data_IF_354312157215
#
_entry.id   IF_354312157215
#
_cell.length_a   1.000
_cell.length_b   1.000
_cell.length_c   1.000
_cell.angle_alpha   90.00
_cell.angle_beta   90.00
_cell.angle_gamma   90.00
#
_symmetry.space_group_name_H-M   'P 1'
#
loop_
_entity.id
_entity.type
_entity.pdbx_description
1 polymer ?
#
# COMPACT_ATOMS: atom_id res chain seq x y z
N UNK A 1 -31.59 10.57 -11.44
CA UNK A 1 -30.45 10.40 -11.35
C UNK A 1 -29.75 10.41 -10.27
N UNK A 2 -29.52 11.42 -9.48
CA UNK A 2 -29.12 12.06 -8.41
C UNK A 2 -29.97 11.70 -7.28
N UNK A 3 -31.29 11.83 -7.15
CA UNK A 3 -32.41 11.83 -6.21
C UNK A 3 -32.24 10.39 -5.94
N UNK A 4 -31.92 9.44 -7.37
CA UNK A 4 -31.64 8.01 -7.29
C UNK A 4 -31.60 7.40 -6.25
N UNK A 5 -29.77 7.84 -6.55
CA UNK A 5 -28.58 7.02 -6.32
C UNK A 5 -28.40 7.99 -4.79
N UNK A 6 -29.13 8.90 -4.35
CA UNK A 6 -29.27 9.61 -3.14
C UNK A 6 -30.10 8.65 -1.96
N UNK A 7 -31.26 8.18 -2.51
CA UNK A 7 -32.34 6.84 -1.70
C UNK A 7 -31.75 6.07 -1.79
N UNK A 8 -31.03 5.68 -2.90
CA UNK A 8 -30.15 4.22 -2.41
C UNK A 8 -29.12 4.24 -1.54
N UNK A 9 -28.18 5.26 -2.08
CA UNK A 9 -27.02 5.57 -0.49
C UNK A 9 -27.61 5.41 0.55
N UNK A 10 -28.71 6.35 1.22
CA UNK A 10 -29.07 7.03 2.49
C UNK A 10 -30.03 5.03 2.99
N UNK A 11 -30.36 4.27 1.89
CA UNK A 11 -30.94 3.53 2.20
C UNK A 11 -30.09 2.10 2.59
N UNK A 12 -28.95 2.19 1.46
CA UNK A 12 -27.90 0.95 1.67
C UNK A 12 -26.88 1.22 3.47
N UNK A 13 -26.50 2.54 3.43
CA UNK A 13 -25.70 2.61 5.09
C UNK A 13 -26.69 3.11 5.83
N UNK A 14 -28.22 3.27 5.74
CA UNK A 14 -28.79 3.38 7.59
C UNK A 14 -28.46 4.76 7.42
N UNK A 15 -28.49 5.87 6.86
CA UNK A 15 -28.29 7.35 7.14
C UNK A 15 -29.71 7.82 7.90
N UNK A 16 -29.75 7.51 9.33
CA UNK A 16 -31.27 8.09 9.83
C UNK A 16 -31.02 9.99 9.98
N UNK A 17 -30.14 10.44 9.76
CA UNK A 17 -30.14 11.43 9.74
C UNK A 17 -29.37 12.49 8.56
N UNK A 18 -30.10 13.38 8.08
CA UNK A 18 -29.85 14.72 7.47
C UNK A 18 -29.54 15.57 7.95
N UNK A 19 -28.29 16.18 8.35
CA UNK A 19 -27.81 17.21 9.15
C UNK A 19 -28.44 18.63 8.06
N UNK A 20 -29.32 18.68 7.89
CA UNK A 20 -30.08 20.05 7.69
C UNK A 20 -31.77 20.25 8.08
N UNK A 21 -31.84 19.79 8.73
CA UNK A 21 -33.24 20.83 9.54
C UNK A 21 -34.65 20.54 8.77
N UNK A 22 -34.53 19.02 8.85
CA UNK A 22 -35.97 18.13 8.86
C UNK A 22 -36.41 18.22 7.72
N UNK A 23 -35.73 19.02 6.05
CA UNK A 23 -36.55 19.26 5.18
C UNK A 23 -35.69 18.77 4.35
N UNK A 24 -36.27 17.59 3.87
CA UNK A 24 -35.57 16.73 2.59
C UNK A 24 -35.06 17.82 1.54
N UNK A 25 -33.63 17.69 1.05
CA UNK A 25 -33.38 18.45 -0.37
C UNK A 25 -33.03 19.58 -0.02
N UNK A 26 -33.61 20.76 0.39
CA UNK A 26 -33.51 22.07 0.31
C UNK A 26 -31.94 22.91 0.29
N UNK A 27 -31.55 22.25 0.72
CA UNK A 27 -29.87 22.24 0.84
C UNK A 27 -28.86 21.91 -0.07
N UNK A 28 -29.70 21.26 -0.87
CA UNK A 28 -28.89 20.67 -2.13
C UNK A 28 -29.39 21.63 -3.12
N UNK A 29 -30.49 22.52 -3.75
CA UNK A 29 -30.99 22.95 -4.33
C UNK A 29 -31.08 24.56 -4.41
N UNK A 30 -30.65 25.46 -5.56
CA UNK A 30 -30.78 26.30 -5.54
C UNK A 30 -31.35 27.36 -6.82
N UNK A 31 -32.12 28.47 -6.64
CA UNK A 31 -32.95 29.36 -8.09
C UNK A 31 -31.71 29.15 -9.06
N UNK A 32 -32.55 29.07 -10.23
CA UNK A 32 -31.67 29.07 -11.34
C UNK A 32 -31.21 30.93 -11.61
N UNK A 33 -30.46 31.42 -12.39
CA UNK A 33 -30.00 33.05 -12.11
C UNK A 33 -31.75 34.25 -12.71
N UNK A 34 -32.66 33.36 -13.33
CA UNK A 34 -33.61 33.53 -14.21
C UNK A 34 -34.87 33.58 -13.31
N UNK A 35 -34.54 32.78 -12.07
CA UNK A 35 -35.72 32.66 -10.76
C UNK A 35 -37.03 31.64 -11.62
N UNK A 36 -37.11 30.86 -12.78
CA UNK A 36 -38.02 30.37 -12.89
C UNK A 36 -37.65 28.66 -13.07
N UNK A 37 -36.06 28.16 -12.90
CA UNK A 37 -36.08 27.01 -12.34
C UNK A 37 -35.40 26.57 -11.42
N UNK A 38 -34.90 25.73 -10.64
CA UNK A 38 -34.08 24.88 -9.66
C UNK A 38 -32.95 23.97 -10.23
N UNK A 39 -31.88 24.50 -9.71
CA UNK A 39 -30.65 23.62 -10.40
C UNK A 39 -30.37 23.23 -8.97
N UNK A 40 -29.27 21.97 -9.22
CA UNK A 40 -28.15 21.62 -8.22
C UNK A 40 -27.09 22.30 -7.76
N UNK A 41 -27.40 22.91 -6.10
CA UNK A 41 -25.72 24.02 -6.28
C UNK A 41 -24.53 23.08 -6.69
N UNK A 42 -23.69 23.83 -7.53
CA UNK A 42 -22.39 23.52 -8.04
C UNK A 42 -21.42 23.66 -7.47
N UNK A 43 -20.59 22.94 -6.74
CA UNK A 43 -19.18 23.33 -5.86
C UNK A 43 -18.99 21.69 -5.04
N UNK A 44 -17.89 21.92 -3.87
CA UNK A 44 -17.82 21.10 -2.99
C UNK A 44 -19.01 21.01 -1.85
N UNK A 45 -19.59 20.04 -2.81
CA UNK A 45 -21.31 20.14 -1.77
C UNK A 45 -21.22 18.35 -1.26
N UNK A 46 -21.15 18.00 -0.43
CA UNK A 46 -21.34 16.69 0.07
C UNK A 46 -22.80 16.69 0.19
N UNK A 47 -23.55 15.52 -0.39
CA UNK A 47 -24.79 15.51 -0.41
C UNK A 47 -25.14 15.08 0.62
N UNK A 48 -24.60 13.51 0.71
CA UNK A 48 -24.53 12.97 2.50
C UNK A 48 -23.58 12.60 3.05
N UNK A 49 -23.52 12.50 4.53
CA UNK A 49 -22.66 12.12 5.45
C UNK A 49 -23.10 10.92 6.64
N UNK A 50 -22.94 10.08 6.74
CA UNK A 50 -23.23 9.39 7.44
C UNK A 50 -21.99 8.63 8.43
N UNK A 51 -22.58 7.90 9.43
CA UNK A 51 -21.89 6.62 9.81
C UNK A 51 -23.05 5.28 9.97
N UNK A 52 -22.35 4.52 9.38
CA UNK A 52 -22.39 2.90 9.18
C UNK A 52 -21.67 1.81 9.47
N UNK A 53 -22.63 1.01 10.59
CA UNK A 53 -22.42 -0.07 11.47
C UNK A 53 -22.90 -1.27 11.49
N UNK A 54 -21.88 -2.13 10.78
CA UNK A 54 -22.44 -3.65 10.32
C UNK A 54 -21.52 -4.75 10.87
N UNK A 55 -21.90 -5.74 11.39
CA UNK A 55 -21.58 -6.53 11.86
C UNK A 55 -19.96 -6.30 13.10
N UNK A 56 -18.69 -6.65 12.68
CA UNK A 56 -17.68 -6.02 13.47
C UNK A 56 -16.99 -4.74 12.71
N UNK A 57 -17.57 -3.98 11.85
CA UNK A 57 -16.80 -2.66 11.21
C UNK A 57 -17.62 -1.59 11.20
N UNK A 58 -17.32 -0.65 11.99
CA UNK A 58 -17.83 0.66 12.01
C UNK A 58 -17.04 2.01 10.96
N UNK A 59 -18.07 2.31 9.36
CA UNK A 59 -17.42 3.01 9.08
C UNK A 59 -18.02 4.40 9.18
N UNK A 60 -17.57 4.91 8.42
CA UNK A 60 -17.97 6.51 7.61
C UNK A 60 -18.08 6.53 6.35
N UNK A 61 -19.43 7.05 5.80
CA UNK A 61 -19.29 7.56 3.93
C UNK A 61 -19.73 9.06 3.98
N UNK A 62 -19.49 8.92 2.68
CA UNK A 62 -19.88 10.37 2.38
C UNK A 62 -20.49 10.76 0.63
N UNK A 63 -21.42 10.85 0.88
CA UNK A 63 -21.71 10.89 -0.86
C UNK A 63 -21.58 12.14 -1.21
N UNK A 64 -21.12 12.45 -2.79
CA UNK A 64 -20.69 13.96 -3.22
C UNK A 64 -21.63 14.27 -4.88
N UNK A 65 -22.09 15.52 -4.63
CA UNK A 65 -21.94 15.44 -6.01
C UNK A 65 -21.40 16.62 -6.72
N UNK A 66 -20.50 16.40 -8.05
CA UNK A 66 -20.50 17.62 -8.66
C UNK A 66 -18.46 17.28 -7.51
N UNK A 67 -18.11 16.69 -7.24
CA UNK A 67 -16.86 17.04 -5.81
C UNK A 67 -15.90 17.00 -6.93
N UNK A 68 -15.02 18.18 -7.28
CA UNK A 68 -13.92 18.47 -8.03
C UNK A 68 -12.79 17.93 -7.07
N UNK A 69 -12.01 17.01 -7.50
CA UNK A 69 -10.95 16.39 -7.23
C UNK A 69 -9.78 17.79 -7.59
N UNK A 70 -9.17 18.94 -6.89
CA UNK A 70 -7.83 19.72 -7.44
C UNK A 70 -6.62 18.77 -8.22
N UNK A 71 -6.63 19.49 -9.02
CA UNK A 71 -5.36 18.44 -9.86
C UNK A 71 -3.39 18.81 -9.21
N UNK A 72 -2.84 18.00 -9.34
CA UNK A 72 -1.25 18.41 -9.13
C UNK A 72 -1.17 18.04 -7.55
N UNK A 73 -1.40 17.42 -6.92
CA UNK A 73 -1.96 16.90 -5.93
C UNK A 73 -0.62 15.95 -5.43
N UNK A 74 0.22 15.93 -4.72
CA UNK A 74 1.66 15.00 -4.90
C UNK A 74 1.15 14.21 -3.63
N UNK A 75 2.29 13.11 -3.85
CA UNK A 75 1.92 12.28 -2.31
C UNK A 75 2.15 12.47 -0.72
N UNK A 76 3.20 13.47 -0.97
CA UNK A 76 3.58 14.24 0.01
C UNK A 76 2.47 15.09 0.86
N UNK A 77 1.28 15.46 -0.18
CA UNK A 77 0.51 16.65 0.69
C UNK A 77 -0.54 15.59 1.56
N UNK A 78 -0.53 14.48 1.45
CA UNK A 78 -0.95 13.70 2.37
C UNK A 78 -2.95 14.14 2.34
N UNK A 79 -3.36 14.42 1.65
CA UNK A 79 -4.89 14.95 1.17
C UNK A 79 -5.56 14.31 0.12
N UNK A 80 -7.05 14.65 -0.71
CA UNK A 80 -7.69 14.05 -1.17
C UNK A 80 -7.27 15.13 -2.58
N UNK A 81 -7.28 14.65 -3.58
CA UNK A 81 -6.88 14.95 -5.41
C UNK A 81 -6.50 14.09 -6.08
N UNK A 82 -5.89 14.70 -7.75
CA UNK A 82 -5.61 14.04 -8.80
C UNK A 82 -4.34 14.37 -8.49
N UNK A 83 -3.53 12.93 -8.84
CA UNK A 83 -1.95 13.61 -9.41
C UNK A 83 -1.39 14.49 -10.21
N UNK A 84 -2.47 14.21 -11.47
CA UNK A 84 -2.58 15.49 -12.76
C UNK A 84 -3.52 16.70 -12.79
N UNK A 85 -4.17 16.38 -13.61
CA UNK A 85 -5.06 17.64 -13.79
C UNK A 85 -6.52 17.52 -12.72
N UNK A 86 -7.17 18.85 -13.26
CA UNK A 86 -8.48 18.60 -11.82
C UNK A 86 -9.45 17.29 -12.50
N UNK A 87 -9.53 16.81 -11.63
CA UNK A 87 -11.08 15.95 -12.15
C UNK A 87 -11.99 16.18 -11.72
N UNK A 88 -13.62 15.80 -11.67
CA UNK A 88 -15.09 15.89 -11.25
C UNK A 88 -15.09 14.77 -11.70
N UNK A 89 -15.89 13.85 -11.18
CA UNK A 89 -17.10 12.90 -11.23
C UNK A 89 -18.34 13.40 -10.69
N UNK A 90 -19.04 12.68 -11.75
CA UNK A 90 -20.87 13.61 -11.29
C UNK A 90 -21.18 12.89 -10.32
N UNK A 91 -20.26 11.68 -9.79
CA UNK A 91 -21.09 11.06 -8.21
C UNK A 91 -19.61 10.66 -7.32
N UNK A 92 -19.43 10.29 -6.33
CA UNK A 92 -17.94 10.03 -5.33
C UNK A 92 -19.13 9.32 -3.97
N UNK A 93 -19.01 8.32 -3.97
CA UNK A 93 -19.33 7.56 -2.88
C UNK A 93 -17.49 7.36 -2.07
N UNK A 94 -17.56 8.24 -1.21
CA UNK A 94 -16.11 7.98 -0.57
C UNK A 94 -16.41 7.25 0.97
N UNK A 95 -15.49 5.78 1.56
CA UNK A 95 -15.79 4.90 2.58
C UNK A 95 -14.38 4.90 3.23
N UNK A 96 -14.55 5.03 4.87
CA UNK A 96 -13.48 4.85 5.52
C UNK A 96 -13.85 4.01 6.89
N UNK A 97 -13.18 3.57 7.80
CA UNK A 97 -12.94 3.50 8.93
C UNK A 97 -13.65 4.60 10.05
N UNK A 98 -14.67 4.19 10.48
CA UNK A 98 -14.56 5.93 11.71
C UNK A 98 -14.01 5.95 12.76
N UNK A 99 -12.94 5.06 13.26
CA UNK A 99 -12.16 5.45 14.19
C UNK A 99 -11.15 6.81 13.34
N UNK A 100 -11.16 7.01 12.17
CA UNK A 100 -10.62 8.20 10.99
C UNK A 100 -11.53 9.45 10.97
N UNK A 101 -10.76 10.61 11.63
CA UNK A 101 -11.67 11.56 10.14
C UNK A 101 -11.37 11.34 8.66
N UNK A 102 -12.27 12.60 8.02
CA UNK A 102 -11.88 11.90 7.11
C UNK A 102 -10.21 12.42 5.90
N UNK A 103 -10.17 13.29 6.83
CA UNK A 103 -8.38 13.65 6.16
C UNK A 103 -7.43 13.02 6.83
N UNK A 104 -7.64 11.95 8.19
CA UNK A 104 -6.94 10.91 8.41
C UNK A 104 -6.60 9.80 8.06
N UNK A 105 -7.98 9.18 7.15
CA UNK A 105 -8.10 8.29 5.88
C UNK A 105 -7.32 8.60 4.65
N UNK A 106 -7.53 10.03 4.41
CA UNK A 106 -6.58 10.45 3.29
C UNK A 106 -4.85 10.55 3.79
N UNK A 107 -4.90 10.62 4.77
CA UNK A 107 -3.58 10.65 5.28
C UNK A 107 -2.76 9.13 5.09
N UNK A 108 -3.92 8.06 5.44
CA UNK A 108 -3.03 6.72 6.18
C UNK A 108 -3.79 5.81 4.75
N UNK A 109 -4.05 6.43 3.79
CA UNK A 109 -4.92 5.50 2.64
C UNK A 109 -6.01 4.48 3.00
N UNK A 110 -6.26 5.01 4.22
CA UNK A 110 -7.72 3.95 4.85
C UNK A 110 -9.63 4.32 3.91
N UNK A 111 -9.35 5.82 3.43
CA UNK A 111 -10.10 5.54 2.67
C UNK A 111 -10.40 5.03 1.41
N UNK A 112 -11.56 5.05 0.86
CA UNK A 112 -11.72 4.43 -0.73
C UNK A 112 -12.92 5.34 -1.39
N UNK A 113 -12.61 6.15 -2.41
CA UNK A 113 -13.51 6.69 -3.34
C UNK A 113 -14.00 5.82 -4.50
N UNK A 114 -15.37 5.72 -4.84
CA UNK A 114 -15.87 5.10 -6.46
C UNK A 114 -16.49 5.61 -6.65
N UNK A 115 -16.65 5.95 -7.93
CA UNK A 115 -16.69 7.43 -9.13
C UNK A 115 -17.68 6.86 -9.71
N UNK A 116 -18.86 7.82 -9.85
CA UNK A 116 -19.77 7.52 -10.94
C UNK A 116 -20.38 8.55 -11.87
N UNK A 117 -20.11 8.53 -12.97
CA UNK A 117 -20.44 9.27 -14.00
C UNK A 117 -21.87 9.28 -15.32
N UNK A 118 -22.71 9.77 -14.83
CA UNK A 118 -24.20 9.30 -15.26
C UNK A 118 -23.94 10.09 -17.38
N UNK A 119 -24.42 9.23 -17.86
CA UNK A 119 -24.29 9.11 -19.39
C UNK A 119 -26.05 9.14 -20.21
N UNK A 120 -26.74 9.71 -20.91
CA UNK A 120 -28.23 9.94 -21.06
C UNK A 120 -28.12 9.48 -22.20
N UNK A 121 -27.38 9.46 -23.22
CA UNK A 121 -27.19 8.40 -25.05
C UNK A 121 -25.63 7.50 -24.37
N UNK A 122 -25.58 6.43 -24.39
CA UNK A 122 -24.22 5.28 -24.63
C UNK A 122 -24.92 4.87 -25.74
N UNK A 123 -23.98 4.79 -26.68
CA UNK A 123 -24.63 4.06 -28.30
C UNK A 123 -23.66 2.81 -28.41
N UNK A 124 -23.82 1.80 -27.29
CA UNK A 124 -23.26 0.71 -27.34
C UNK A 124 -21.34 0.62 -26.30
N UNK A 125 -21.55 0.80 -24.93
CA UNK A 125 -20.33 0.41 -24.25
C UNK A 125 -20.13 -0.87 -24.40
N UNK A 126 -20.40 -1.96 -24.68
CA UNK A 126 -20.88 -3.01 -24.84
C UNK A 126 -20.04 -3.69 -26.49
N UNK A 127 -19.53 -3.22 -27.19
CA UNK A 127 -19.29 -3.47 -28.53
C UNK A 127 -17.82 -2.90 -28.30
N UNK A 128 -17.40 -2.05 -27.29
CA UNK A 128 -15.93 -1.40 -27.29
C UNK A 128 -15.18 -2.33 -26.23
N UNK A 129 -15.95 -3.50 -25.17
CA UNK A 129 -14.82 -4.08 -24.84
C UNK A 129 -15.45 -5.59 -25.05
N UNK A 130 -14.01 -6.47 -25.73
CA UNK A 130 -14.19 -7.40 -26.67
C UNK A 130 -13.12 -7.99 -26.08
N UNK A 131 -13.04 -8.90 -24.74
CA UNK A 131 -12.39 -9.42 -24.16
C UNK A 131 -11.90 -10.68 -24.31
N UNK A 132 -12.04 -11.33 -25.48
CA UNK A 132 -11.60 -12.73 -25.90
C UNK A 132 -11.19 -12.83 -27.27
N UNK A 133 -10.73 -11.64 -27.53
CA UNK A 133 -9.87 -11.68 -29.04
C UNK A 133 -8.52 -11.92 -28.80
N UNK A 134 -7.78 -12.53 -29.67
CA UNK A 134 -6.43 -13.39 -29.82
C UNK A 134 -6.23 -12.99 -31.06
N UNK A 135 -4.31 -12.78 -31.09
CA UNK A 135 -4.10 -12.91 -32.54
C UNK A 135 -4.76 -11.82 -33.44
N UNK A 136 -4.47 -12.28 -34.65
CA UNK A 136 -4.60 -11.16 -35.96
C UNK A 136 -6.52 -10.81 -36.04
N UNK A 137 -7.04 -11.66 -35.18
CA UNK A 137 -8.64 -10.95 -34.66
C UNK A 137 -8.55 -9.44 -34.26
N UNK A 138 -7.82 -9.57 -32.76
CA UNK A 138 -7.59 -8.47 -32.40
C UNK A 138 -6.20 -7.51 -32.82
N UNK A 139 -5.39 -7.72 -33.61
CA UNK A 139 -4.78 -6.81 -34.62
C UNK A 139 -5.70 -6.01 -35.30
N UNK A 140 -6.45 -6.98 -35.98
CA UNK A 140 -7.87 -6.12 -36.78
C UNK A 140 -8.69 -5.20 -36.13
N UNK A 141 -9.38 -5.66 -35.19
CA UNK A 141 -9.91 -5.03 -34.18
C UNK A 141 -9.22 -3.59 -33.88
N UNK A 142 -8.34 -3.99 -33.12
CA UNK A 142 -7.40 -2.14 -32.82
C UNK A 142 -6.86 -1.84 -34.49
N UNK A 143 -6.57 -1.93 -35.33
CA UNK A 143 -6.66 -1.05 -36.54
C UNK A 143 -7.86 -0.19 -37.02
N UNK A 144 -8.87 -1.42 -36.86
CA UNK A 144 -9.89 -0.34 -36.92
C UNK A 144 -10.27 0.37 -35.86
N UNK A 145 -10.19 0.10 -34.71
CA UNK A 145 -10.49 1.27 -33.89
C UNK A 145 -9.66 2.93 -33.96
N UNK A 146 -8.27 2.35 -34.44
CA UNK A 146 -7.05 3.72 -34.38
C UNK A 146 -7.82 4.27 -35.68
N UNK A 147 -8.71 3.91 -37.09
CA UNK A 147 -8.80 4.50 -38.15
C UNK A 147 -10.46 5.03 -37.52
N UNK A 148 -10.82 4.77 -36.73
CA UNK A 148 -12.30 5.02 -36.12
C UNK A 148 -12.18 6.33 -35.28
N UNK A 149 -10.76 6.10 -34.51
CA UNK A 149 -10.19 7.37 -33.52
C UNK A 149 -10.01 8.58 -34.41
N UNK A 150 -8.99 8.39 -35.99
CA UNK A 150 -9.14 9.41 -37.02
C UNK A 150 -9.78 9.80 -37.70
N UNK A 151 -10.82 9.11 -37.66
CA UNK A 151 -12.19 9.85 -38.09
C UNK A 151 -12.90 10.61 -37.18
N UNK A 152 -12.92 10.53 -35.76
CA UNK A 152 -13.30 10.95 -34.66
C UNK A 152 -14.63 10.29 -34.63
N UNK A 153 -15.09 9.52 -34.95
CA UNK A 153 -16.43 8.52 -34.80
C UNK A 153 -15.93 7.65 -33.70
N UNK A 154 -14.47 7.61 -32.63
CA UNK A 154 -14.70 6.56 -31.84
C UNK A 154 -15.29 6.84 -30.39
N UNK A 155 -15.86 6.18 -29.94
CA UNK A 155 -17.28 6.09 -29.08
C UNK A 155 -16.37 6.09 -27.44
N UNK A 156 -15.38 5.54 -27.30
CA UNK A 156 -14.55 4.85 -26.12
C UNK A 156 -14.27 5.60 -25.10
N UNK A 157 -14.40 6.84 -25.18
CA UNK A 157 -13.89 8.06 -24.23
C UNK A 157 -14.44 7.78 -23.24
N UNK A 158 -15.76 7.71 -22.45
CA UNK A 158 -16.28 7.31 -21.54
C UNK A 158 -15.29 5.98 -20.69
N UNK A 159 -14.95 4.86 -21.48
CA UNK A 159 -14.40 4.17 -20.14
C UNK A 159 -12.92 4.57 -20.35
N UNK A 160 -12.20 5.32 -20.96
CA UNK A 160 -11.00 5.55 -20.73
C UNK A 160 -10.92 6.95 -19.66
N UNK A 161 -12.16 7.73 -20.01
CA UNK A 161 -12.34 8.79 -18.49
C UNK A 161 -12.35 7.86 -17.41
N UNK A 162 -12.99 6.75 -17.16
CA UNK A 162 -13.07 5.70 -16.02
C UNK A 162 -11.87 5.62 -15.69
N UNK A 163 -10.91 4.98 -16.43
CA UNK A 163 -9.94 4.47 -16.30
C UNK A 163 -8.88 5.73 -15.76
N UNK A 164 -9.21 6.97 -16.36
CA UNK A 164 -7.95 8.16 -15.69
C UNK A 164 -9.04 8.42 -14.07
N UNK A 165 -10.19 8.39 -13.82
CA UNK A 165 -10.69 8.66 -12.81
C UNK A 165 -10.11 7.55 -11.51
N UNK A 166 -10.06 6.07 -12.19
CA UNK A 166 -9.74 4.98 -11.41
C UNK A 166 -7.97 5.50 -10.71
N UNK A 167 -7.11 5.97 -12.57
CA UNK A 167 -5.66 5.51 -12.14
C UNK A 167 -5.20 7.27 -11.20
N UNK A 168 -5.63 8.54 -11.54
CA UNK A 168 -5.41 9.64 -11.46
C UNK A 168 -5.79 10.01 -9.89
N UNK A 169 -7.54 10.09 -9.92
CA UNK A 169 -7.87 10.43 -8.50
C UNK A 169 -7.34 9.26 -7.43
N UNK A 170 -6.61 9.94 -6.14
CA UNK A 170 -5.82 9.23 -5.53
C UNK A 170 -6.73 8.12 -4.73
N UNK A 171 -7.18 7.08 -4.01
CA UNK A 171 -7.73 6.33 -3.57
C UNK A 171 -8.81 5.72 -3.89
N UNK A 172 -8.84 6.11 -5.58
CA UNK A 172 -9.90 5.25 -6.37
C UNK A 172 -10.06 3.88 -6.32
N UNK A 173 -11.30 3.21 -5.55
CA UNK A 173 -11.26 1.71 -5.59
C UNK A 173 -12.23 1.40 -6.97
N UNK A 174 -13.16 2.27 -7.32
CA UNK A 174 -13.26 2.54 -9.09
C UNK A 174 -14.03 2.85 -9.69
N UNK A 175 -14.64 3.31 -10.74
CA UNK A 175 -14.89 4.27 -11.73
C UNK A 175 -16.15 3.39 -12.65
N UNK A 176 -17.39 3.72 -12.33
CA UNK A 176 -18.24 3.32 -13.20
C UNK A 176 -19.27 4.07 -13.95
N UNK A 177 -20.09 3.82 -15.05
CA UNK A 177 -20.66 4.62 -15.91
C UNK A 177 -22.33 3.98 -15.62
N UNK A 178 -23.14 5.42 -15.59
CA UNK A 178 -24.44 5.40 -15.24
C UNK A 178 -25.13 5.51 -16.42
N UNK A 179 -25.79 4.76 -16.81
CA UNK A 179 -26.77 4.90 -18.39
C UNK A 179 -28.16 4.45 -18.37
N UNK A 180 -29.12 5.33 -19.24
CA UNK A 180 -30.31 4.63 -19.45
C UNK A 180 -30.32 3.22 -20.45
N UNK A 181 -30.23 1.90 -19.97
CA UNK A 181 -30.17 0.79 -20.85
C UNK A 181 -30.46 -0.90 -20.21
N UNK A 182 -30.66 -1.57 -20.50
CA UNK A 182 -31.29 -2.95 -20.67
C UNK A 182 -30.33 -4.08 -20.07
N UNK A 183 -28.68 -3.39 -19.69
CA UNK A 183 -27.58 -4.57 -19.02
C UNK A 183 -27.03 -4.25 -18.20
N UNK A 184 -26.64 -4.96 -17.17
CA UNK A 184 -25.41 -4.08 -16.72
C UNK A 184 -24.18 -5.12 -17.10
N UNK A 185 -22.39 -4.16 -16.95
CA UNK A 185 -21.15 -4.93 -17.00
C UNK A 185 -20.18 -4.45 -16.03
N UNK A 186 -19.62 -5.30 -15.20
CA UNK A 186 -18.20 -5.13 -14.65
C UNK A 186 -17.35 -5.85 -14.70
N UNK A 187 -16.29 -4.75 -14.90
CA UNK A 187 -15.06 -5.51 -14.72
C UNK A 187 -13.84 -5.10 -13.39
N UNK A 188 -13.61 -6.38 -13.15
CA UNK A 188 -12.74 -6.85 -12.13
C UNK A 188 -11.32 -6.69 -11.98
N UNK A 189 -10.99 -5.28 -11.67
CA UNK A 189 -9.30 -5.32 -11.66
C UNK A 189 -8.13 -6.52 -11.41
N UNK A 190 -8.87 -7.17 -10.41
CA UNK A 190 -8.32 -8.31 -9.71
C UNK A 190 -9.10 -9.55 -9.41
N UNK A 191 -9.43 -10.03 -8.28
CA UNK A 191 -9.96 -11.19 -7.79
C UNK A 191 -10.92 -10.73 -7.28
N UNK A 192 -11.25 -9.08 -6.88
CA UNK A 192 -12.42 -8.58 -5.62
C UNK A 192 -13.00 -7.60 -6.44
N UNK A 193 -13.94 -7.32 -6.07
CA UNK A 193 -15.31 -6.60 -6.35
C UNK A 193 -14.72 -5.06 -6.60
N UNK A 194 -13.71 -4.52 -5.81
CA UNK A 194 -12.71 -3.52 -5.99
C UNK A 194 -11.81 -3.67 -5.81
N UNK A 195 -10.43 -3.08 -6.73
CA UNK A 195 -10.59 -1.98 -7.53
C UNK A 195 -11.01 -2.58 -8.98
N UNK A 196 -12.12 -1.57 -9.60
CA UNK A 196 -13.04 -2.33 -10.66
C UNK A 196 -13.57 -0.69 -11.36
N UNK A 197 -14.09 -1.46 -13.15
CA UNK A 197 -14.55 -0.81 -13.16
C UNK A 197 -15.99 -0.98 -14.63
N UNK A 198 -17.29 -0.61 -15.05
CA UNK A 198 -18.55 -1.10 -15.55
C UNK A 198 -19.01 0.04 -15.68
N UNK A 199 -20.29 -0.67 -16.05
CA UNK A 199 -21.53 0.73 -15.97
C UNK A 199 -22.77 -0.02 -16.00
N UNK A 200 -23.56 0.56 -15.10
CA UNK A 200 -24.65 0.02 -14.81
C UNK A 200 -25.97 0.72 -15.39
N UNK A 201 -26.96 -0.21 -15.88
CA UNK A 201 -27.99 0.58 -16.21
C UNK A 201 -28.81 1.03 -15.05
N UNK A 202 -29.26 2.62 -15.80
CA UNK A 202 -30.38 3.08 -14.82
C UNK A 202 -31.87 3.76 -15.21
N UNK A 203 -32.72 3.08 -15.29
CA UNK A 203 -34.00 3.58 -16.18
C UNK A 203 -35.11 4.28 -15.13
N UNK A 204 -34.87 6.02 -15.62
CA UNK A 204 -35.72 6.52 -14.94
C UNK A 204 -36.95 6.47 -15.37
N UNK A 205 -37.95 5.35 -15.29
CA UNK A 205 -39.36 5.22 -15.76
C UNK A 205 -40.27 6.44 -14.73
N UNK A 206 -40.80 6.71 -15.34
CA UNK A 206 -41.86 7.57 -14.36
C UNK A 206 -42.74 6.49 -12.84
N UNK A 207 -43.43 5.41 -13.20
CA UNK A 207 -44.02 4.14 -12.28
C UNK A 207 -42.98 3.13 -11.37
N UNK A 208 -41.33 2.98 -12.14
CA UNK A 208 -40.64 2.46 -11.40
C UNK A 208 -38.81 2.44 -12.09
N UNK A 209 -38.02 2.65 -10.89
CA UNK A 209 -37.08 3.22 -11.02
C UNK A 209 -36.27 1.91 -11.21
N UNK A 210 -35.48 0.86 -12.56
CA UNK A 210 -34.99 -0.06 -12.32
C UNK A 210 -33.57 0.54 -11.63
N UNK A 211 -33.07 0.03 -10.74
CA UNK A 211 -31.69 0.36 -10.19
C UNK A 211 -31.04 -1.04 -9.80
N UNK A 212 -31.54 -2.02 -9.64
CA UNK A 212 -31.36 -3.04 -9.27
C UNK A 212 -30.08 -3.51 -9.35
N UNK A 213 -29.63 -4.12 -10.28
CA UNK A 213 -28.21 -4.50 -10.51
C UNK A 213 -26.91 -3.27 -9.74
N UNK A 214 -27.20 -1.60 -9.80
CA UNK A 214 -26.69 -0.80 -8.96
C UNK A 214 -26.77 -1.43 -7.82
N UNK A 215 -27.45 -1.36 -7.15
CA UNK A 215 -28.00 -1.87 -5.74
C UNK A 215 -27.57 -3.06 -5.03
N UNK A 216 -27.73 -4.27 -6.31
CA UNK A 216 -27.28 -5.32 -5.74
C UNK A 216 -25.35 -5.35 -5.31
N UNK A 217 -24.94 -4.55 -6.58
CA UNK A 217 -23.62 -4.06 -6.40
C UNK A 217 -23.12 -2.91 -4.97
N UNK A 218 -23.12 -2.09 -4.84
CA UNK A 218 -23.33 -1.49 -3.53
C UNK A 218 -23.53 -2.19 -2.40
N UNK A 219 -24.33 -3.50 -2.26
CA UNK A 219 -23.95 -4.51 -1.58
C UNK A 219 -22.94 -5.33 -1.35
N UNK A 220 -22.75 -5.66 -2.56
CA UNK A 220 -21.39 -6.68 -2.98
C UNK A 220 -20.21 -5.67 -2.12
N UNK A 221 -19.82 -4.10 -2.51
CA UNK A 221 -18.84 -3.60 -2.15
C UNK A 221 -18.64 -3.60 -0.34
N UNK A 222 -19.98 -3.04 -0.08
CA UNK A 222 -20.53 -2.65 1.38
C UNK A 222 -19.85 -4.17 1.90
N UNK A 223 -19.64 -5.72 1.32
CA UNK A 223 -19.73 -6.63 1.99
C UNK A 223 -18.17 -7.13 1.98
N UNK A 224 -17.79 -6.27 1.03
CA UNK A 224 -15.81 -6.38 0.52
C UNK A 224 -15.40 -5.23 1.60
N UNK A 225 -16.11 -4.09 1.32
CA UNK A 225 -15.60 -2.92 2.57
C UNK A 225 -15.20 -3.67 4.43
N UNK A 226 -16.73 -4.71 4.42
CA UNK A 226 -16.19 -5.44 5.60
C UNK A 226 -15.62 -6.41 5.53
N UNK A 227 -15.18 -6.66 4.84
CA UNK A 227 -13.85 -7.91 4.97
C UNK A 227 -12.36 -7.13 5.02
N UNK A 228 -11.99 -7.04 6.19
CA UNK A 228 -10.39 -6.73 7.15
C UNK A 228 -9.47 -7.81 6.88
N UNK A 229 -9.78 -8.41 5.65
CA UNK A 229 -8.68 -9.54 5.03
C UNK A 229 -8.53 -9.86 3.43
N UNK A 230 -9.43 -8.47 3.12
CA UNK A 230 -9.08 -8.05 1.82
C UNK A 230 -7.75 -8.01 1.10
N UNK A 231 -7.62 -8.21 -0.10
CA UNK A 231 -6.21 -7.80 -1.31
C UNK A 231 -6.31 -6.45 -1.23
N UNK A 232 -7.02 -5.71 -1.03
CA UNK A 232 -7.53 -4.10 -0.92
C UNK A 232 -7.49 -3.29 -0.02
N UNK A 233 -7.34 -4.05 1.14
CA UNK A 233 -7.27 -3.15 2.66
C UNK A 233 -5.76 -4.08 2.90
N UNK A 234 -5.37 -4.80 2.64
CA UNK A 234 -3.53 -5.23 2.38
C UNK A 234 -2.63 -4.40 1.93
N UNK A 235 -2.99 -3.97 0.57
CA UNK A 235 -2.64 -2.86 -0.63
C UNK A 235 -2.78 -1.34 -0.11
N UNK A 236 -3.51 -1.47 0.30
CA UNK A 236 -3.74 0.27 0.91
C UNK A 236 -3.02 0.46 2.16
N UNK A 237 -2.83 -0.37 3.24
CA UNK A 237 -2.05 -0.19 4.19
C UNK A 237 -0.36 -0.46 3.79
N UNK A 238 0.24 -1.37 3.25
CA UNK A 238 1.18 -1.56 2.27
C UNK A 238 2.01 -0.16 1.55
N UNK A 239 1.05 0.29 1.03
CA UNK A 239 0.82 1.62 0.33
C UNK A 239 1.20 2.77 1.26
N UNK A 240 0.62 2.98 2.30
CA UNK A 240 0.77 3.97 2.91
C UNK A 240 2.01 3.82 3.71
N UNK A 241 2.40 2.10 4.15
CA UNK A 241 4.07 2.20 4.92
C UNK A 241 5.12 2.07 3.93
N UNK A 242 5.25 1.62 2.59
CA UNK A 242 6.20 2.14 1.26
C UNK A 242 6.09 3.41 0.97
N UNK A 243 5.01 4.22 1.07
CA UNK A 243 5.41 5.82 0.36
C UNK A 243 4.89 6.90 1.84
N UNK A 244 4.64 6.11 2.88
CA UNK A 244 4.57 7.44 4.01
C UNK A 244 5.35 8.69 4.27
N UNK A 245 6.88 7.50 3.92
CA UNK A 245 8.28 8.12 3.68
C UNK A 245 8.80 8.78 2.36
N UNK A 246 9.44 9.89 1.83
CA UNK A 246 9.70 10.43 0.87
C UNK A 246 10.79 9.44 0.26
N UNK A 247 11.39 9.49 -0.91
CA UNK A 247 12.56 8.84 -1.41
C UNK A 247 12.64 9.49 -2.02
N UNK A 248 14.07 10.47 -1.98
CA UNK A 248 14.40 11.30 -3.24
C UNK A 248 14.81 10.98 -4.51
N UNK A 249 15.19 11.65 -5.35
CA UNK A 249 15.69 11.16 -6.80
C UNK A 249 17.20 10.85 -6.35
N UNK A 250 17.85 11.42 -5.26
CA UNK A 250 19.26 11.17 -5.22
C UNK A 250 19.29 10.74 -4.28
N UNK A 251 18.54 9.77 -3.14
CA UNK A 251 19.06 8.65 -2.48
C UNK A 251 18.79 7.35 -2.93
N UNK A 252 19.60 7.04 -4.13
CA UNK A 252 19.76 5.76 -4.90
C UNK A 252 21.06 5.12 -3.92
N UNK A 253 20.92 3.97 -4.00
CA UNK A 253 21.69 2.63 -3.37
C UNK A 253 22.05 1.71 -4.65
N UNK A 254 23.75 1.91 -5.04
CA UNK A 254 24.16 1.81 -6.43
C UNK A 254 25.03 0.16 -6.34
N UNK A 255 25.06 -0.12 -4.53
CA UNK A 255 25.35 -1.09 -4.39
C UNK A 255 25.10 -2.64 -4.67
N UNK A 256 26.28 -3.69 -4.85
CA UNK A 256 25.94 -4.78 -5.12
C UNK A 256 24.84 -5.70 -4.30
N UNK A 257 23.79 -6.03 -4.22
CA UNK A 257 23.40 -6.47 -3.04
C UNK A 257 22.25 -7.67 -4.16
N UNK A 258 22.15 -8.96 -3.41
CA UNK A 258 21.19 -9.96 -4.40
C UNK A 258 20.00 -9.46 -4.63
N UNK A 259 19.86 -9.44 -5.85
CA UNK A 259 18.08 -9.05 -6.14
C UNK A 259 17.18 -10.01 -5.12
N UNK A 260 17.34 -11.51 -5.38
CA UNK A 260 16.46 -12.84 -4.49
C UNK A 260 17.40 -13.25 -3.83
N UNK A 261 16.96 -13.92 -2.77
CA UNK A 261 17.31 -14.72 -2.01
C UNK A 261 16.12 -15.68 -1.83
N UNK A 262 16.71 -17.12 -1.76
CA UNK A 262 15.74 -17.79 -1.91
C UNK A 262 14.22 -18.07 -2.93
N UNK A 263 14.69 -17.50 -3.99
CA UNK A 263 13.75 -16.78 -4.96
C UNK A 263 12.97 -15.91 -4.75
N UNK A 264 12.65 -15.29 -3.29
CA UNK A 264 12.06 -14.12 -2.76
C UNK A 264 12.72 -12.61 -3.21
N UNK A 265 12.26 -11.86 -3.92
CA UNK A 265 12.22 -10.56 -3.48
C UNK A 265 12.96 -9.93 -2.61
N UNK A 266 14.16 -9.32 -2.83
CA UNK A 266 14.70 -8.51 -1.57
C UNK A 266 14.89 -7.00 -1.61
N UNK A 267 14.34 -6.63 -1.09
CA UNK A 267 14.33 -5.23 -0.26
C UNK A 267 15.26 -4.81 1.03
N UNK A 268 16.10 -3.78 0.53
CA UNK A 268 17.23 -3.96 1.43
C UNK A 268 16.67 -3.44 3.03
N UNK A 269 15.81 -2.21 2.63
CA UNK A 269 15.29 -1.68 3.91
C UNK A 269 14.19 -2.51 4.64
N UNK A 270 13.83 -3.83 4.44
CA UNK A 270 13.45 -5.21 5.27
C UNK A 270 14.18 -6.28 5.45
N UNK A 271 15.56 -6.36 4.82
CA UNK A 271 16.46 -7.44 5.02
C UNK A 271 17.07 -6.70 6.59
N UNK A 272 16.94 -7.46 7.94
CA UNK A 272 17.79 -7.65 8.88
C UNK A 272 19.15 -7.87 9.16
N UNK A 273 19.85 -7.04 9.30
CA UNK A 273 21.41 -7.08 9.54
C UNK A 273 21.30 -7.47 11.01
N UNK A 274 22.45 -8.24 11.49
CA UNK A 274 22.76 -8.57 12.71
C UNK A 274 23.91 -7.91 12.76
N UNK A 275 24.12 -6.75 13.57
CA UNK A 275 25.73 -6.62 14.01
C UNK A 275 26.16 -6.96 15.17
N UNK A 276 27.07 -7.68 15.25
CA UNK A 276 27.68 -9.15 15.62
C UNK A 276 28.77 -8.72 16.45
N UNK A 277 29.57 -8.65 18.00
CA UNK A 277 30.68 -8.28 18.66
C UNK A 277 31.62 -9.34 18.84
N UNK A 278 32.70 -9.48 18.57
CA UNK A 278 33.41 -10.59 18.77
C UNK A 278 34.56 -10.01 19.98
N UNK A 279 34.78 -10.78 20.81
CA UNK A 279 35.68 -10.29 22.42
C UNK A 279 37.05 -9.80 22.25
N UNK A 280 37.55 -10.87 21.40
CA UNK A 280 39.27 -11.15 21.50
C UNK A 280 39.43 -12.08 20.12
N UNK A 281 40.56 -12.11 19.75
CA UNK A 281 41.10 -13.53 18.81
C UNK A 281 40.46 -14.65 18.87
N UNK A 282 40.55 -15.18 19.79
CA UNK A 282 39.78 -16.41 20.04
C UNK A 282 38.80 -16.86 20.15
N UNK A 283 37.43 -15.87 20.47
CA UNK A 283 35.92 -15.88 20.27
C UNK A 283 36.16 -15.37 18.85
N UNK A 284 36.98 -15.03 17.70
CA UNK A 284 36.74 -14.90 16.58
C UNK A 284 37.04 -15.93 15.86
N UNK A 285 38.32 -16.67 15.93
CA UNK A 285 38.26 -18.38 15.91
C UNK A 285 37.72 -19.21 16.13
N UNK A 286 36.66 -19.10 17.43
CA UNK A 286 35.90 -20.00 17.79
C UNK A 286 34.52 -19.93 16.52
N UNK A 287 33.83 -18.37 16.16
CA UNK A 287 32.76 -18.24 15.61
C UNK A 287 33.43 -18.67 14.22
N UNK A 288 34.56 -18.56 13.47
CA UNK A 288 34.97 -18.52 12.42
C UNK A 288 35.22 -20.44 12.08
N UNK A 289 35.57 -21.28 13.05
CA UNK A 289 35.92 -22.73 13.09
C UNK A 289 34.37 -23.10 13.22
N UNK A 290 33.24 -22.63 14.13
CA UNK A 290 32.13 -23.47 14.31
C UNK A 290 31.37 -23.19 13.88
N UNK A 291 31.20 -22.14 12.50
CA UNK A 291 30.35 -21.44 12.15
C UNK A 291 29.02 -20.82 12.58
N UNK A 292 29.35 -20.67 13.99
CA UNK A 292 28.16 -20.09 15.24
C UNK A 292 28.80 -18.67 15.68
N UNK A 293 27.39 -17.64 15.82
CA UNK A 293 27.98 -16.58 16.52
C UNK A 293 26.99 -16.60 17.65
N UNK A 294 27.36 -16.09 18.71
CA UNK A 294 26.05 -16.01 19.95
C UNK A 294 26.41 -14.58 20.70
N UNK A 295 25.16 -14.56 21.26
CA UNK A 295 25.15 -13.13 22.43
C UNK A 295 24.42 -14.24 23.76
N UNK A 296 24.35 -13.26 25.10
CA UNK A 296 23.66 -13.49 26.04
C UNK A 296 22.32 -13.26 26.10
N UNK A 297 21.18 -13.83 26.54
CA UNK A 297 20.12 -13.56 26.58
C UNK A 297 19.55 -13.94 28.08
N UNK A 298 18.44 -13.44 28.78
CA UNK A 298 17.77 -13.79 29.58
C UNK A 298 17.34 -12.83 30.22
N UNK A 299 18.36 -12.80 31.74
CA UNK A 299 18.10 -11.70 33.02
C UNK A 299 18.88 -10.71 33.22
N UNK A 300 20.24 -11.31 32.82
CA UNK A 300 21.16 -11.39 33.42
C UNK A 300 22.17 -9.75 32.75
N UNK A 301 22.93 -9.53 33.65
CA UNK A 301 23.62 -7.82 32.78
C UNK A 301 24.35 -8.59 31.85
N UNK A 302 24.14 -7.41 30.85
CA UNK A 302 24.40 -7.80 29.57
C UNK A 302 23.53 -8.37 28.50
N UNK A 303 21.98 -9.44 28.63
CA UNK A 303 21.38 -9.69 27.81
C UNK A 303 20.83 -8.90 27.19
N UNK A 304 20.72 -9.15 25.77
CA UNK A 304 20.14 -8.73 24.74
C UNK A 304 18.31 -8.90 24.56
N UNK A 305 17.20 -7.68 24.49
CA UNK A 305 16.23 -8.05 24.26
C UNK A 305 15.78 -8.42 23.11
N UNK A 306 15.49 -9.84 22.83
CA UNK A 306 15.33 -9.57 21.03
C UNK A 306 13.96 -9.41 20.48
N UNK A 307 14.65 -8.27 19.50
CA UNK A 307 13.67 -7.41 18.28
C UNK A 307 12.97 -8.67 17.49
N UNK A 308 11.77 -8.47 16.44
CA UNK A 308 11.73 -9.26 15.46
C UNK A 308 12.73 -8.95 14.21
N UNK A 309 13.74 -8.07 13.99
CA UNK A 309 14.65 -7.60 13.39
C UNK A 309 16.16 -8.59 13.99
N UNK A 310 16.21 -9.33 14.74
CA UNK A 310 17.48 -9.87 15.56
C UNK A 310 16.87 -11.15 14.93
N UNK A 311 15.69 -11.72 15.43
CA UNK A 311 15.12 -13.21 14.79
C UNK A 311 15.27 -13.61 13.54
N UNK A 312 15.00 -12.28 12.65
CA UNK A 312 14.90 -12.79 11.18
C UNK A 312 16.32 -11.90 10.40
N UNK A 313 17.56 -12.05 11.22
CA UNK A 313 18.63 -11.54 10.91
C UNK A 313 19.19 -12.40 9.46
N UNK A 314 19.60 -11.68 8.29
CA UNK A 314 19.64 -12.97 7.26
C UNK A 314 21.24 -12.78 6.76
N UNK A 315 21.80 -11.29 7.65
CA UNK A 315 23.30 -11.64 7.20
C UNK A 315 23.91 -11.24 9.05
N UNK A 316 25.09 -10.86 8.97
CA UNK A 316 25.94 -10.92 10.27
C UNK A 316 27.34 -9.97 9.96
N UNK A 317 27.17 -9.19 10.41
CA UNK A 317 28.62 -8.16 10.30
C UNK A 317 29.60 -8.29 12.14
N UNK A 318 30.43 -8.28 11.59
CA UNK A 318 31.37 -8.73 13.16
C UNK A 318 32.24 -7.82 13.29
N UNK A 319 32.51 -7.51 14.38
CA UNK A 319 33.27 -6.18 14.62
C UNK A 319 33.87 -6.38 15.82
N UNK A 320 34.97 -5.79 16.16
CA UNK A 320 35.96 -6.52 17.42
C UNK A 320 36.47 -4.76 18.56
N UNK A 321 36.94 -5.02 19.05
CA UNK A 321 37.33 -3.35 20.15
C UNK A 321 37.84 -2.95 19.12
N UNK A 322 39.24 -3.40 18.37
CA UNK A 322 40.26 -2.42 17.76
C UNK A 322 39.55 -2.30 16.35
N UNK A 323 38.49 -3.14 15.98
CA UNK A 323 37.96 -3.37 14.37
C UNK A 323 36.63 -2.72 14.24
N UNK A 324 36.54 -1.33 13.79
CA UNK A 324 35.42 -0.45 14.08
C UNK A 324 35.11 0.09 12.38
N UNK A 325 36.06 -0.73 11.10
CA UNK A 325 35.61 -0.65 10.09
C UNK A 325 36.14 -1.79 9.43
N UNK A 326 35.17 -2.54 9.01
CA UNK A 326 34.98 -4.36 9.07
C UNK A 326 34.40 -4.55 8.06
N UNK A 327 35.42 -6.21 6.71
CA UNK A 327 34.75 -6.77 6.04
C UNK A 327 34.01 -7.66 6.34
N UNK A 328 33.91 -8.27 6.66
CA UNK A 328 33.31 -9.89 7.69
C UNK A 328 32.24 -9.72 7.94
N UNK A 329 31.70 -9.81 6.70
CA UNK A 329 29.85 -10.04 6.76
C UNK A 329 30.09 -11.94 6.33
N UNK A 330 29.15 -12.12 7.40
CA UNK A 330 28.71 -13.40 6.88
C UNK A 330 26.44 -13.25 6.05
N UNK A 331 26.80 -14.64 5.47
CA UNK A 331 25.28 -14.84 5.54
C UNK A 331 25.08 -15.66 6.78
N UNK A 332 23.96 -15.73 7.29
CA UNK A 332 22.90 -16.45 8.08
C UNK A 332 21.83 -17.54 7.50
N UNK A 333 22.58 -18.69 8.16
CA UNK A 333 21.42 -19.49 7.52
C UNK A 333 19.47 -19.42 7.79
N UNK A 334 18.61 -19.72 7.11
CA UNK A 334 17.38 -19.35 7.29
C UNK A 334 16.67 -20.30 8.17
N UNK A 335 17.13 -21.32 8.86
CA UNK A 335 16.53 -21.72 10.25
C UNK A 335 15.76 -20.89 11.37
N UNK A 336 16.75 -19.86 11.33
CA UNK A 336 16.64 -19.13 12.58
C UNK A 336 17.82 -19.24 13.48
N UNK A 337 17.58 -18.41 14.41
CA UNK A 337 18.76 -18.46 16.12
C UNK A 337 17.81 -19.73 16.93
N UNK A 338 19.03 -20.33 17.76
CA UNK A 338 18.79 -21.16 18.69
C UNK A 338 19.66 -20.73 20.12
N UNK A 339 18.02 -21.27 21.00
CA UNK A 339 19.05 -21.31 22.76
C UNK A 339 19.73 -22.53 22.96
N UNK A 340 20.98 -22.25 23.24
CA UNK A 340 22.01 -22.85 23.82
C UNK A 340 22.26 -22.29 25.29
N UNK A 341 22.66 -23.48 26.33
CA UNK A 341 22.86 -23.47 27.48
C UNK A 341 24.15 -23.03 27.67
N UNK A 342 25.03 -22.59 28.56
CA UNK A 342 26.38 -22.69 29.02
C UNK A 342 27.37 -23.95 28.69
N UNK A 343 26.48 -25.49 28.78
CA UNK A 343 26.96 -26.41 28.84
C UNK A 343 26.77 -26.97 27.17
N UNK A 344 25.66 -26.21 26.53
CA UNK A 344 25.83 -26.61 24.89
C UNK A 344 27.32 -25.79 24.40
N UNK A 345 27.16 -24.63 24.80
CA UNK A 345 28.55 -23.94 24.59
C UNK A 345 30.16 -24.62 24.64
N UNK A 346 29.87 -25.20 25.75
CA UNK A 346 31.16 -25.43 26.50
C UNK A 346 31.59 -26.87 25.37
N UNK A 347 29.99 -27.45 25.28
CA UNK A 347 30.56 -28.87 24.25
C UNK A 347 30.41 -28.50 22.87
N UNK A 348 30.44 -27.51 22.46
CA UNK A 348 30.81 -26.93 21.41
C UNK A 348 32.63 -26.02 21.12
N UNK A 349 32.74 -25.95 22.68
CA UNK A 349 34.21 -25.55 22.75
C UNK A 349 34.53 -24.25 22.80
N UNK A 350 33.49 -23.68 22.97
CA UNK A 350 33.23 -22.30 23.46
C UNK A 350 34.24 -21.43 24.53
N UNK A 351 34.99 -20.32 24.15
CA UNK A 351 35.98 -19.73 25.07
C UNK A 351 34.95 -19.23 26.22
N UNK A 352 35.39 -19.88 27.68
CA UNK A 352 34.42 -19.17 28.79
C UNK A 352 33.70 -18.66 28.66
N UNK A 353 32.02 -19.31 28.93
CA UNK A 353 30.82 -19.09 29.04
C UNK A 353 30.52 -18.54 30.09
N UNK A 354 29.99 -17.10 30.29
CA UNK A 354 30.03 -16.44 31.37
C UNK A 354 28.33 -16.34 32.06
N UNK A 355 27.74 -16.60 30.87
CA UNK A 355 26.17 -16.11 31.52
C UNK A 355 25.32 -17.69 31.04
N UNK A 356 24.26 -17.42 31.19
CA UNK A 356 23.39 -18.90 31.12
C UNK A 356 22.75 -19.83 29.99
N UNK A 357 22.22 -18.34 28.97
CA UNK A 357 21.78 -18.83 28.44
C UNK A 357 22.47 -18.10 27.34
N UNK A 358 22.35 -18.30 25.78
CA UNK A 358 22.63 -17.62 24.77
C UNK A 358 21.63 -17.78 23.65
N UNK A 359 21.57 -16.88 22.74
CA UNK A 359 21.39 -16.95 21.24
C UNK A 359 21.80 -16.97 20.44
N UNK A 360 22.29 -18.10 19.98
CA UNK A 360 23.26 -18.88 18.46
C UNK A 360 22.26 -18.37 17.42
N UNK A 361 23.10 -17.87 16.66
CA UNK A 361 23.18 -17.88 15.02
C UNK A 361 24.39 -18.75 14.22
N UNK A 362 23.66 -19.85 13.44
CA UNK A 362 24.50 -20.49 12.26
C UNK A 362 24.86 -19.55 11.14
N UNK A 363 26.19 -19.90 10.61
CA UNK A 363 26.96 -19.05 9.43
C UNK A 363 26.60 -19.98 8.56
N UNK A 364 26.23 -19.12 7.31
CA UNK A 364 26.12 -19.93 5.87
C UNK A 364 27.74 -20.34 5.57
N UNK A 365 27.84 -18.97 4.60
CA UNK A 365 29.07 -18.85 4.54
C UNK A 365 29.45 -17.02 4.30
N UNK A 366 30.36 -17.00 3.98
CA UNK A 366 31.06 -15.45 3.65
C UNK A 366 29.95 -14.77 2.71
N UNK A 367 29.26 -13.28 2.68
CA UNK A 367 28.78 -12.65 1.64
C UNK A 367 29.03 -11.76 0.81
N UNK A 368 30.84 -12.38 0.59
CA UNK A 368 31.62 -11.71 -0.68
C UNK A 368 30.72 -11.42 -1.99
N UNK A 369 30.34 -12.69 -2.04
CA UNK A 369 29.66 -13.22 -3.48
C UNK A 369 28.48 -12.26 -3.26
N UNK A 370 28.19 -11.85 -2.47
CA UNK A 370 26.50 -10.81 -2.43
C UNK A 370 26.93 -9.92 -2.75
N UNK A 371 28.03 -8.98 -2.19
CA UNK A 371 28.09 -7.87 -1.76
C UNK A 371 29.55 -7.17 -2.54
N UNK A 372 30.26 -7.93 -2.99
CA UNK A 372 31.54 -8.11 -3.06
C UNK A 372 32.47 -7.45 -2.33
N UNK A 373 33.45 -7.03 -2.71
CA UNK A 373 34.79 -6.23 -1.48
C UNK A 373 34.04 -4.95 -1.43
N UNK A 374 33.52 -5.18 0.32
CA UNK A 374 32.95 -3.76 0.82
C UNK A 374 33.52 -4.01 2.23
N UNK A 375 33.74 -2.37 2.34
CA UNK A 375 34.00 -2.11 4.17
C UNK A 375 33.41 -1.71 4.98
N UNK A 376 32.70 -1.40 5.92
CA UNK A 376 31.41 -0.77 6.71
C UNK A 376 31.98 -0.41 7.82
N UNK A 377 31.74 0.84 8.26
CA UNK A 377 32.17 1.79 9.55
C UNK A 377 30.87 1.50 10.07
N UNK A 378 31.05 0.87 11.59
CA UNK A 378 30.00 0.36 12.31
C UNK A 378 29.69 1.48 13.22
N UNK A 379 30.54 2.50 12.69
CA UNK A 379 30.13 3.84 13.99
C UNK A 379 29.45 4.60 12.94
N UNK A 380 29.15 4.42 11.61
CA UNK A 380 28.33 5.54 10.88
C UNK A 380 26.35 4.73 11.35
N UNK A 381 26.42 3.61 11.90
CA UNK A 381 25.04 3.08 12.25
C UNK A 381 24.17 3.83 12.96
N UNK A 382 22.90 3.66 13.20
CA UNK A 382 22.12 4.83 13.58
C UNK A 382 22.18 3.91 15.58
N UNK A 383 22.17 2.81 15.61
CA UNK A 383 21.95 2.31 16.86
C UNK A 383 23.44 2.03 17.53
N UNK A 384 24.51 2.23 16.71
CA UNK A 384 26.09 2.21 17.73
C UNK A 384 26.38 2.98 18.67
N UNK A 385 26.86 2.03 20.15
CA UNK A 385 26.60 2.48 20.90
C UNK A 385 28.52 2.90 20.96
N UNK A 386 29.01 3.98 22.00
CA UNK A 386 30.88 3.60 22.36
C UNK A 386 30.76 3.00 23.80
N UNK A 387 32.32 3.15 23.98
CA UNK A 387 32.88 2.56 24.91
C UNK A 387 32.44 1.36 25.25
N UNK A 388 32.24 1.11 26.16
CA UNK A 388 31.25 -0.57 27.77
C UNK A 388 30.65 -1.07 26.37
N UNK A 389 30.09 -0.20 25.81
CA UNK A 389 28.45 -0.31 24.87
C UNK A 389 28.59 -0.83 23.86
N UNK A 390 29.58 -0.18 23.33
CA UNK A 390 30.00 -0.68 21.66
C UNK A 390 30.16 -2.53 21.71
N UNK A 391 30.26 -3.06 22.13
CA UNK A 391 30.34 -4.48 22.65
C UNK A 391 28.78 -5.53 22.44
N UNK A 392 27.83 -4.22 23.06
CA UNK A 392 26.12 -5.24 22.80
C UNK A 392 25.96 -4.94 21.22
N UNK A 393 25.46 -6.38 21.01
CA UNK A 393 25.00 -6.39 19.39
C UNK A 393 23.71 -6.11 19.27
N UNK A 394 23.61 -5.44 18.00
CA UNK A 394 22.13 -4.54 17.98
C UNK A 394 21.50 -5.06 16.09
N UNK A 395 21.04 -4.64 16.20
CA UNK A 395 20.41 -5.05 14.46
C UNK A 395 20.46 -3.82 13.45
N UNK A 396 20.52 -3.56 12.59
CA UNK A 396 19.80 -2.39 11.60
C UNK A 396 19.35 -3.06 9.97
N UNK A 397 18.81 -2.13 9.13
CA UNK A 397 18.58 -2.49 8.00
C UNK A 397 19.71 -3.06 7.07
N UNK A 398 19.52 -3.70 6.26
CA UNK A 398 20.69 -3.76 4.53
C UNK A 398 20.60 -2.31 4.26
N UNK A 399 19.51 -1.80 3.55
CA UNK A 399 20.05 -0.24 3.36
C UNK A 399 20.86 0.48 4.48
N UNK A 400 20.82 0.63 5.90
CA UNK A 400 21.68 1.15 6.60
C UNK A 400 22.70 1.19 6.46
N UNK A 401 23.16 -0.70 6.57
CA UNK A 401 24.15 -1.18 6.19
C UNK A 401 25.46 -0.72 4.59
N UNK A 402 24.75 -0.74 3.79
CA UNK A 402 25.32 -0.09 2.53
C UNK A 402 25.18 0.98 2.45
N UNK A 403 24.57 2.17 3.14
CA UNK A 403 25.03 3.71 3.46
C UNK A 403 26.19 4.16 4.01
N UNK A 404 26.36 2.89 5.30
CA UNK A 404 27.28 3.03 6.55
C UNK A 404 28.76 3.14 5.52
N UNK A 405 28.66 2.29 4.27
CA UNK A 405 30.23 1.49 3.54
C UNK A 405 31.50 3.11 3.92
N UNK A 406 32.36 2.76 3.46
CA UNK A 406 33.59 2.89 3.20
C UNK A 406 33.66 3.45 1.93
N UNK A 407 33.59 4.92 1.38
CA UNK A 407 34.19 4.80 0.00
C UNK A 407 35.42 4.94 -0.24
N UNK A 408 36.45 4.23 -0.29
CA UNK A 408 37.63 4.57 -1.29
C UNK A 408 37.81 5.39 -2.52
N UNK A 409 37.75 6.70 -2.00
CA UNK A 409 37.87 7.64 -2.98
C UNK A 409 39.08 7.53 -4.17
N UNK A 410 38.95 6.40 -5.56
CA UNK A 410 39.77 6.39 -6.22
C UNK A 410 40.75 7.96 -6.81
N UNK A 411 41.67 8.03 -6.16
CA UNK A 411 42.78 9.44 -6.71
C UNK A 411 42.77 8.80 -8.43
#
# INVERSE_FOLDING_TARGET
MFFTLYDLVREKFEIDSVSFDGKAYKHLIEPTNDGLNVMLKSGKHTALEGTFTKRNRDLRIKFSYNRTFKGGVDYQDKHSGSWTAPLRPDYTLSIWPKIFSGKEAEENESIVHIHFDAKYKVDNFYQTVQPDLEGAELEHALDQTEIDERRGTYKNVDLLKMHAYKDAIRRSGGAYILYPGATDETFRGFHEIIPGLGAFSVNPSPDTVDIKGLSDFIDLVIDHLLDRTSQREKLSDETYHIFKEPKEDDNVLHERMPEYIDKEKVFADEVAVLIGFYKNEEHLEWILKNHLYNFRTGTDKGSLSLSGMHLRAKYLILHGKDELETDRIFKLTSKGPRIFSRNDLLKKGYPEPQGELYVVFQLEREASDDFGKIRIDVRRLTRFETYRNSARPFSATLSEVLQSRIVELHQ
#
